data_IF_208323676074
#
_entry.id   IF_208323676074
#
_cell.length_a   1.000
_cell.length_b   1.000
_cell.length_c   1.000
_cell.angle_alpha   90.00
_cell.angle_beta   90.00
_cell.angle_gamma   90.00
#
_symmetry.space_group_name_H-M   'P 1'
#
loop_
_entity.id
_entity.type
_entity.pdbx_description
1 polymer ?
#
# COMPACT_ATOMS: atom_id res chain seq x y z
N UNK A 1 8.26 7.16 -9.00
CA UNK A 1 8.46 8.37 -8.32
C UNK A 1 9.71 8.75 -9.02
N UNK A 2 9.89 9.57 -9.87
CA UNK A 2 11.14 10.12 -10.27
C UNK A 2 11.57 11.83 -9.08
N UNK A 3 12.61 11.42 -8.89
CA UNK A 3 13.61 12.75 -7.40
C UNK A 3 14.67 13.33 -8.71
N UNK A 4 14.02 14.43 -9.38
CA UNK A 4 15.08 15.32 -9.79
C UNK A 4 16.25 16.05 -9.72
N UNK A 5 17.64 16.25 -9.34
CA UNK A 5 17.98 17.06 -8.31
C UNK A 5 19.24 17.49 -9.20
N UNK A 6 19.22 18.48 -10.10
CA UNK A 6 19.94 19.35 -11.30
C UNK A 6 21.81 19.38 -10.23
N UNK A 7 22.86 19.18 -10.39
CA UNK A 7 23.65 19.58 -9.55
C UNK A 7 23.89 20.97 -10.05
N UNK A 8 24.24 21.80 -8.98
CA UNK A 8 25.04 23.10 -9.30
C UNK A 8 25.96 23.48 -10.53
N UNK A 9 26.60 24.41 -10.51
CA UNK A 9 27.19 24.98 -11.74
C UNK A 9 28.90 24.56 -11.13
N UNK A 10 29.06 23.62 -10.25
CA UNK A 10 30.30 23.07 -9.42
C UNK A 10 30.28 21.68 -9.83
N UNK A 11 28.83 21.00 -10.01
CA UNK A 11 28.44 19.47 -10.22
C UNK A 11 28.65 18.79 -8.97
N UNK A 12 27.87 19.61 -8.19
CA UNK A 12 27.68 19.10 -6.75
C UNK A 12 26.12 19.45 -6.62
N UNK A 13 25.38 19.15 -5.77
CA UNK A 13 23.97 18.81 -4.98
C UNK A 13 23.97 20.16 -4.30
N UNK A 14 23.27 20.82 -4.38
CA UNK A 14 23.15 22.45 -3.45
C UNK A 14 22.57 21.50 -1.84
N UNK A 15 23.09 22.03 -1.10
CA UNK A 15 23.30 21.76 0.29
C UNK A 15 21.44 22.05 0.74
N UNK A 16 20.87 22.71 0.55
CA UNK A 16 19.25 22.70 0.76
C UNK A 16 18.69 21.61 -0.01
N UNK A 17 19.22 20.98 -1.25
CA UNK A 17 18.61 19.66 -1.54
C UNK A 17 19.20 18.45 -0.97
N UNK A 18 20.25 18.90 -0.67
CA UNK A 18 20.43 17.54 0.29
C UNK A 18 20.00 17.47 1.49
N UNK A 19 19.66 18.10 2.42
CA UNK A 19 18.88 18.57 3.53
C UNK A 19 17.38 18.07 3.51
N UNK A 20 16.84 18.32 2.12
CA UNK A 20 15.35 18.02 2.05
C UNK A 20 15.32 16.19 1.65
N UNK A 21 16.37 16.13 0.82
CA UNK A 21 16.64 14.21 0.70
C UNK A 21 16.41 13.94 1.90
N UNK A 22 17.68 14.10 3.47
CA UNK A 22 17.79 13.64 4.46
C UNK A 22 16.02 13.80 4.62
N UNK A 23 15.53 14.89 5.27
CA UNK A 23 14.27 15.10 5.87
C UNK A 23 12.81 14.30 5.09
N UNK A 24 13.33 13.67 3.83
CA UNK A 24 12.41 13.12 3.24
C UNK A 24 12.44 11.74 3.57
N UNK A 25 14.11 11.24 3.40
CA UNK A 25 14.51 9.96 4.11
C UNK A 25 13.97 9.36 5.15
N UNK A 26 13.85 10.30 6.35
CA UNK A 26 13.32 10.82 7.71
C UNK A 26 11.94 10.01 7.48
N UNK A 27 11.42 10.91 6.79
CA UNK A 27 9.62 10.46 6.69
C UNK A 27 9.65 9.66 6.08
N UNK A 28 10.35 8.76 5.05
CA UNK A 28 9.97 7.33 4.44
C UNK A 28 10.00 6.48 5.88
N UNK A 29 11.48 6.56 6.83
CA UNK A 29 11.90 5.45 7.62
C UNK A 29 10.71 5.11 9.10
N UNK A 30 9.90 6.85 8.46
CA UNK A 30 9.01 6.89 9.80
C UNK A 30 7.53 6.26 9.59
N UNK A 31 6.97 6.13 8.16
CA UNK A 31 5.76 5.89 8.57
C UNK A 31 5.84 5.13 7.12
N UNK A 32 6.83 4.13 6.43
CA UNK A 32 7.00 2.90 6.32
C UNK A 32 8.36 1.70 6.96
N UNK A 33 9.08 2.36 7.87
CA UNK A 33 10.03 1.30 8.77
C UNK A 33 9.97 0.47 8.55
N UNK A 34 9.05 -0.36 9.74
CA UNK A 34 8.76 -1.48 9.86
C UNK A 34 7.16 -2.01 9.80
N UNK A 35 6.85 -3.10 8.72
CA UNK A 35 5.45 -3.29 8.70
C UNK A 35 4.77 -3.56 10.02
N UNK A 36 3.54 -3.78 9.81
CA UNK A 36 2.84 -4.28 11.02
C UNK A 36 2.53 -6.03 10.74
N UNK A 37 2.74 -6.67 11.57
CA UNK A 37 2.43 -8.15 11.48
C UNK A 37 0.85 -8.35 11.00
N UNK A 38 0.85 -9.00 9.90
CA UNK A 38 -0.76 -9.41 9.30
C UNK A 38 -0.40 -10.70 9.09
N UNK A 39 -1.49 -11.55 8.97
CA UNK A 39 -1.70 -13.19 8.27
C UNK A 39 -2.21 -12.33 7.07
N UNK A 40 -1.53 -12.81 5.50
CA UNK A 40 -1.85 -12.38 4.51
C UNK A 40 -1.90 -13.97 3.90
N UNK A 41 -3.62 -14.10 3.38
CA UNK A 41 -3.60 -15.19 2.63
C UNK A 41 -4.42 -15.12 1.46
N UNK A 42 -4.35 -15.61 -0.13
CA UNK A 42 -5.01 -15.63 -0.85
C UNK A 42 -6.75 -15.70 -0.74
N UNK A 43 -8.22 -15.10 -1.06
CA UNK A 43 -8.48 -15.78 -0.59
C UNK A 43 -9.93 -16.36 -1.85
N UNK A 44 -9.13 -16.24 -2.90
CA UNK A 44 -10.09 -16.71 -4.19
C UNK A 44 -10.00 -17.95 -4.03
N UNK A 45 -10.77 -19.33 -4.67
CA UNK A 45 -10.80 -19.99 -5.17
C UNK A 45 -9.57 -20.88 -5.95
N UNK A 46 -8.79 -19.61 -6.78
CA UNK A 46 -8.35 -19.95 -8.01
C UNK A 46 -8.75 -19.82 -9.09
N UNK A 47 -10.02 -20.14 -9.04
CA UNK A 47 -11.02 -19.90 -10.43
C UNK A 47 -10.37 -18.56 -11.16
N UNK A 48 -10.28 -17.62 -10.55
CA UNK A 48 -10.00 -16.24 -11.01
C UNK A 48 -8.84 -15.79 -11.27
N UNK A 49 -8.35 -15.08 -12.51
CA UNK A 49 -7.38 -14.92 -12.63
C UNK A 49 -7.21 -13.43 -12.02
N UNK A 50 -7.91 -12.73 -11.50
CA UNK A 50 -7.87 -11.63 -10.88
C UNK A 50 -7.41 -11.99 -9.50
N UNK A 51 -7.63 -12.73 -8.63
CA UNK A 51 -7.07 -12.87 -7.09
C UNK A 51 -7.82 -11.96 -6.13
N UNK A 52 -7.76 -12.46 -5.24
CA UNK A 52 -8.20 -11.67 -3.83
C UNK A 52 -7.32 -12.01 -2.87
N UNK A 53 -6.82 -11.12 -1.59
CA UNK A 53 -6.45 -11.39 -0.68
C UNK A 53 -6.67 -10.75 0.56
N UNK A 54 -6.87 -11.31 1.67
CA UNK A 54 -6.83 -11.09 2.81
C UNK A 54 -6.27 -11.14 3.63
N UNK A 55 -6.22 -9.77 4.47
CA UNK A 55 -4.69 -9.39 5.10
C UNK A 55 -5.55 -9.11 6.63
N UNK A 56 -5.20 -10.09 7.51
CA UNK A 56 -5.73 -10.27 8.87
C UNK A 56 -5.08 -9.53 9.66
N UNK A 57 -5.30 -8.23 10.12
CA UNK A 57 -4.24 -7.23 11.34
C UNK A 57 -4.46 -7.81 13.18
N UNK A 58 -3.96 -7.65 14.25
CA UNK A 58 -4.36 -8.48 15.02
C UNK A 58 -4.84 -7.01 15.81
N UNK A 59 -5.76 -7.84 16.78
CA UNK A 59 -7.35 -6.54 17.32
C UNK A 59 -6.18 -5.63 18.20
N UNK A 60 -4.87 -5.42 19.09
CA UNK A 60 -4.31 -4.09 19.20
C UNK A 60 -2.94 -3.73 18.35
N UNK A 61 -3.56 -4.07 17.09
CA UNK A 61 -2.62 -3.41 16.25
C UNK A 61 -3.13 -2.12 16.23
N UNK A 62 -2.34 -1.10 15.73
CA UNK A 62 -2.71 0.07 15.40
C UNK A 62 -3.32 0.38 14.44
N UNK A 63 -4.35 1.45 13.99
CA UNK A 63 -5.37 1.70 12.50
C UNK A 63 -4.11 2.34 12.01
N UNK A 64 -4.25 0.69 10.58
CA UNK A 64 -3.20 0.48 9.29
C UNK A 64 -2.94 2.25 8.78
N UNK A 65 -2.24 2.51 7.95
CA UNK A 65 -2.45 3.84 7.26
C UNK A 65 -1.75 3.64 5.91
N UNK A 66 -0.88 2.89 5.56
CA UNK A 66 -0.37 2.56 4.45
C UNK A 66 -0.31 0.77 4.23
N UNK A 67 -0.85 0.52 2.58
CA UNK A 67 -0.54 -0.55 2.47
C UNK A 67 0.66 -0.14 1.19
N UNK A 68 1.40 -1.31 1.01
CA UNK A 68 2.82 -1.39 0.61
C UNK A 68 1.97 -2.90 -0.81
N UNK A 69 2.10 -2.41 -1.76
CA UNK A 69 2.51 -3.97 -2.70
C UNK A 69 3.32 -4.01 -3.76
N UNK A 70 3.78 -5.14 -4.00
CA UNK A 70 4.85 -4.94 -4.97
C UNK A 70 4.86 -6.32 -5.46
N UNK A 71 5.06 -6.35 -7.48
CA UNK A 71 4.65 -7.02 -7.95
C UNK A 71 6.11 -7.82 -8.49
N UNK A 72 6.49 -9.29 -9.09
CA UNK A 72 6.93 -9.78 -9.17
C UNK A 72 7.25 -9.37 -10.47
N UNK A 73 8.57 -8.62 -10.90
CA UNK A 73 8.77 -8.28 -12.28
C UNK A 73 9.54 -9.13 -12.89
N UNK A 74 10.16 -10.29 -12.54
CA UNK A 74 10.34 -11.67 -13.23
C UNK A 74 9.21 -12.08 -13.76
N UNK A 75 7.87 -11.69 -13.71
CA UNK A 75 6.70 -12.15 -14.49
C UNK A 75 6.66 -11.04 -15.31
N UNK A 76 6.96 -9.74 -14.97
CA UNK A 76 6.20 -8.36 -16.09
C UNK A 76 5.21 -8.17 -14.79
N UNK A 77 4.90 -6.89 -15.03
CA UNK A 77 3.66 -6.24 -14.67
C UNK A 77 2.50 -6.53 -15.58
N UNK A 78 1.54 -7.55 -14.48
CA UNK A 78 0.29 -7.73 -15.02
C UNK A 78 -0.90 -7.29 -14.16
N UNK A 79 -1.21 -6.52 -12.89
CA UNK A 79 -2.31 -5.90 -12.41
C UNK A 79 -2.10 -4.26 -13.07
N UNK A 80 -3.42 -4.09 -13.39
CA UNK A 80 -4.28 -2.98 -14.43
C UNK A 80 -4.93 -1.87 -13.46
N UNK A 81 -5.45 -2.74 -13.22
CA UNK A 81 -6.08 -2.02 -11.50
C UNK A 81 -6.56 -2.86 -10.34
N UNK A 82 -6.79 -2.31 -9.16
CA UNK A 82 -6.79 -3.46 -7.75
C UNK A 82 -7.79 -2.10 -7.15
N UNK A 83 -8.41 -2.37 -5.72
CA UNK A 83 -8.80 -1.84 -4.83
C UNK A 83 -8.96 -2.84 -3.39
N UNK A 84 -8.68 -1.92 -2.55
CA UNK A 84 -8.52 -2.20 -0.98
C UNK A 84 -9.98 -1.68 -0.49
N UNK A 85 -10.41 -2.89 0.36
CA UNK A 85 -11.64 -2.75 1.19
C UNK A 85 -11.19 -3.11 2.86
N UNK A 86 -12.19 -2.61 3.76
CA UNK A 86 -12.02 -3.14 5.06
C UNK A 86 -13.74 -3.78 5.44
N UNK A 87 -13.77 -4.72 6.07
CA UNK A 87 -14.97 -4.96 6.56
C UNK A 87 -16.01 -4.09 7.31
N UNK A 88 -15.11 -3.56 7.82
CA UNK A 88 -15.71 -2.23 8.95
C UNK A 88 -16.71 -0.94 8.35
N UNK A 89 -15.94 -0.83 6.79
CA UNK A 89 -16.24 0.56 5.97
C UNK A 89 -17.07 0.12 4.99
N UNK A 90 -18.71 -0.68 4.97
CA UNK A 90 -19.66 -1.06 4.02
C UNK A 90 -19.11 -1.73 3.57
N UNK A 91 -18.30 -2.60 3.45
CA UNK A 91 -17.64 -3.83 2.66
C UNK A 91 -17.43 -3.35 1.21
N UNK A 92 -17.69 -3.95 0.34
CA UNK A 92 -17.17 -3.89 -0.72
C UNK A 92 -17.93 -2.98 -1.57
N UNK A 93 -18.58 -2.34 -0.95
CA UNK A 93 -19.53 -0.77 -1.68
C UNK A 93 -18.41 0.52 -1.64
N UNK A 94 -17.64 0.75 -0.54
CA UNK A 94 -16.36 1.95 -0.39
C UNK A 94 -15.15 1.31 -0.03
N UNK A 95 -14.48 1.19 -1.62
CA UNK A 95 -13.17 1.18 -1.33
C UNK A 95 -12.49 2.10 -0.21
N UNK A 96 -11.56 1.71 0.11
CA UNK A 96 -10.26 2.26 1.16
C UNK A 96 -9.27 3.08 0.17
N UNK A 97 -9.10 2.30 -0.83
CA UNK A 97 -8.22 2.74 -1.97
C UNK A 97 -8.47 1.64 -2.98
N UNK A 98 -8.20 2.87 -4.36
CA UNK A 98 -8.26 2.49 -5.48
C UNK A 98 -7.20 3.00 -6.19
N UNK A 99 -6.71 1.76 -6.94
CA UNK A 99 -5.12 2.16 -8.06
C UNK A 99 -5.19 0.98 -9.20
N UNK A 100 -4.33 2.01 -10.29
CA UNK A 100 -4.67 1.26 -11.07
C UNK A 100 -2.95 0.43 -12.10
N UNK A 101 -2.42 0.31 -11.13
CA UNK A 101 -1.02 -0.33 -11.43
C UNK A 101 -0.01 -0.47 -10.47
N UNK A 102 0.01 -1.82 -10.02
CA UNK A 102 1.43 -2.16 -8.79
C UNK A 102 3.07 -1.76 -9.15
N UNK A 103 2.91 -2.79 -10.63
CA UNK A 103 4.59 -2.41 -10.75
C UNK A 103 5.55 -3.09 -9.75
N UNK A 104 6.75 -2.35 -9.18
CA UNK A 104 8.10 -2.47 -8.85
C UNK A 104 7.26 -2.22 -7.12
N UNK A 105 7.02 -1.03 -7.06
CA UNK A 105 5.81 -1.09 -5.82
C UNK A 105 4.93 0.30 -5.97
N UNK A 106 3.86 -0.29 -5.33
CA UNK A 106 2.43 0.80 -5.05
C UNK A 106 2.60 0.78 -3.39
N UNK A 107 2.50 2.04 -3.19
CA UNK A 107 2.16 2.64 -2.27
C UNK A 107 0.69 3.33 -1.82
N UNK A 108 -0.09 2.33 -1.00
CA UNK A 108 -1.83 2.77 -0.85
C UNK A 108 -2.02 3.63 0.07
N UNK A 109 -1.83 4.81 0.10
CA UNK A 109 -2.40 5.57 1.30
C UNK A 109 -3.52 5.46 1.86
N UNK A 110 -4.39 4.78 2.79
CA UNK A 110 -5.40 4.63 3.22
C UNK A 110 -6.38 5.55 4.07
N UNK A 111 -6.13 6.68 4.32
CA UNK A 111 -6.52 8.00 5.16
C UNK A 111 -6.82 9.06 3.69
N UNK A 112 -7.92 9.49 3.93
CA UNK A 112 -7.92 10.41 3.37
C UNK A 112 -7.46 11.83 3.32
N UNK A 113 -6.38 11.96 2.51
CA UNK A 113 -5.38 13.00 2.42
C UNK A 113 -6.25 14.52 2.26
N UNK A 114 -7.45 14.54 2.24
CA UNK A 114 -8.02 16.07 2.26
C UNK A 114 -8.70 16.06 3.78
N UNK A 115 -9.09 14.99 4.16
CA UNK A 115 -9.90 15.19 5.43
C UNK A 115 -8.83 14.66 6.88
N UNK A 116 -7.64 14.30 6.41
CA UNK A 116 -6.82 13.26 7.55
C UNK A 116 -7.15 13.08 8.88
N UNK A 117 -8.13 11.94 8.30
CA UNK A 117 -9.06 11.21 8.98
C UNK A 117 -8.38 9.87 8.54
N UNK A 118 -8.51 8.97 9.30
CA UNK A 118 -7.82 7.37 8.74
C UNK A 118 -9.09 7.20 9.23
N UNK A 119 -9.99 6.18 7.96
CA UNK A 119 -11.32 6.07 8.18
C UNK A 119 -11.33 4.56 8.99
N UNK A 120 -10.41 4.00 9.52
CA UNK A 120 -9.94 2.66 10.34
C UNK A 120 -9.74 2.68 11.75
N UNK A 121 -9.76 4.44 12.33
CA UNK A 121 -9.84 4.58 13.67
C UNK A 121 -10.63 4.25 14.37
N UNK A 122 -12.02 3.88 13.86
CA UNK A 122 -13.05 4.14 14.38
C UNK A 122 -13.16 2.56 15.58
N UNK A 123 -13.72 3.03 16.84
CA UNK A 123 -14.59 1.88 18.17
C UNK A 123 -13.86 0.24 17.66
N UNK A 124 -13.98 -0.04 17.01
CA UNK A 124 -13.31 -1.68 16.94
C UNK A 124 -12.58 -1.59 17.62
N UNK A 125 -12.22 -1.23 18.59
CA UNK A 125 -11.44 -1.81 20.18
C UNK A 125 -11.29 -3.23 20.22
N UNK A 126 -10.49 -4.07 19.98
CA UNK A 126 -10.93 -5.41 20.47
C UNK A 126 -11.45 -6.50 19.66
N UNK A 127 -11.51 -5.75 18.00
CA UNK A 127 -11.50 -6.83 16.98
C UNK A 127 -10.53 -6.79 16.17
N UNK A 128 -10.17 -8.03 15.61
CA UNK A 128 -9.31 -8.35 14.49
C UNK A 128 -9.73 -7.67 13.32
N UNK A 129 -8.80 -6.55 12.46
CA UNK A 129 -9.21 -5.99 11.56
C UNK A 129 -8.77 -6.90 10.40
N UNK A 130 -9.72 -6.97 9.28
CA UNK A 130 -9.58 -7.51 7.89
C UNK A 130 -9.70 -6.66 6.74
N UNK A 131 -8.54 -6.60 6.31
CA UNK A 131 -8.35 -6.06 4.69
C UNK A 131 -8.65 -6.96 3.55
N UNK A 132 -8.84 -6.52 2.90
CA UNK A 132 -8.89 -7.22 1.41
C UNK A 132 -8.72 -6.48 0.31
N UNK A 133 -7.89 -7.08 -0.47
CA UNK A 133 -7.13 -6.71 -2.09
C UNK A 133 -7.95 -7.23 -2.71
N UNK A 134 -8.76 -6.68 -3.73
CA UNK A 134 -8.96 -7.23 -5.02
C UNK A 134 -8.68 -6.91 -6.01
N UNK A 135 -7.96 -7.51 -6.88
CA UNK A 135 -7.68 -7.21 -8.61
C UNK A 135 -8.76 -7.22 -9.22
N UNK A 136 -8.95 -5.98 -10.00
CA UNK A 136 -9.82 -5.78 -10.28
C UNK A 136 -9.97 -6.20 -12.53
N UNK A 137 -8.65 -5.97 -12.67
CA UNK A 137 -8.16 -6.08 -14.39
C UNK A 137 -6.77 -6.31 -13.49
N UNK A 138 -6.23 -7.55 -14.47
CA UNK A 138 -5.41 -8.35 -14.97
C UNK A 138 -4.52 -8.64 -16.24
N UNK A 139 -3.87 -8.41 -16.91
CA UNK A 139 -3.69 -9.01 -18.02
C UNK A 139 -3.45 -10.34 -18.47
N UNK A 140 -3.00 -10.97 -17.54
CA UNK A 140 -2.75 -12.32 -16.83
C UNK A 140 -2.59 -12.42 -14.96
N UNK A 141 -2.12 -13.88 -14.69
CA UNK A 141 -2.55 -14.46 -13.49
C UNK A 141 -1.06 -13.48 -12.66
N UNK A 142 -1.74 -12.71 -11.47
CA UNK A 142 -0.75 -11.61 -10.66
C UNK A 142 -0.41 -12.58 -10.38
N UNK A 143 1.23 -11.81 -10.07
CA UNK A 143 2.35 -12.17 -9.16
C UNK A 143 2.84 -10.90 -7.93
N UNK A 144 1.75 -11.11 -7.07
CA UNK A 144 2.63 -10.47 -5.76
C UNK A 144 3.50 -10.97 -4.96
N UNK A 145 4.69 -10.87 -5.16
CA UNK A 145 5.75 -10.53 -4.14
C UNK A 145 5.49 -10.18 -2.96
N UNK A 146 4.98 -9.21 -2.83
CA UNK A 146 5.00 -8.53 -1.31
C UNK A 146 3.57 -8.13 -1.07
N UNK A 147 3.36 -8.07 -0.12
CA UNK A 147 1.78 -7.19 0.85
C UNK A 147 2.58 -6.61 1.78
N UNK A 148 2.96 -5.64 2.36
CA UNK A 148 2.65 -5.26 3.94
C UNK A 148 1.94 -3.92 4.32
N UNK A 149 2.04 -3.91 5.14
CA UNK A 149 1.18 -2.85 6.01
C UNK A 149 1.95 -2.39 7.02
N UNK A 150 1.06 -0.53 7.22
CA UNK A 150 2.15 0.51 8.05
C UNK A 150 1.00 1.66 8.77
#
# INVERSE_FOLDING_TARGET
>A
FHLNLPPNRDGLIDERDVKRLAELGEMIRRELGTPMEAKVRRADDGASWQGEWEMELPADAPAPRYVVLEEDLDFGQRVESFRIFSDTNGGEHFPLYQGTTVGHRAVCCLCDPFAGQNPLTDDSAGKARLLRLKITSCRCEPHLARIAIY
#
